data_IF_473123178807
#
_entry.id   IF_473123178807
#
_cell.length_a   1.000
_cell.length_b   1.000
_cell.length_c   1.000
_cell.angle_alpha   90.00
_cell.angle_beta   90.00
_cell.angle_gamma   90.00
#
_symmetry.space_group_name_H-M   'P 1'
#
loop_
_entity.id
_entity.type
_entity.pdbx_description
1 polymer ?
#
# COMPACT_ATOMS: atom_id res chain seq x y z
N UNK A 1 14.46 8.50 -2.47
CA UNK A 1 15.85 7.95 -2.17
C UNK A 1 16.05 7.31 -0.77
N UNK A 2 14.84 7.35 0.19
CA UNK A 2 15.32 6.49 1.39
C UNK A 2 14.40 5.25 0.90
N UNK A 3 13.79 4.73 0.07
CA UNK A 3 13.36 3.56 -0.12
C UNK A 3 14.44 2.24 -0.73
N UNK A 4 15.07 2.73 -1.31
CA UNK A 4 16.22 1.85 -1.80
C UNK A 4 17.66 1.72 -1.02
N UNK A 5 17.58 2.80 0.33
CA UNK A 5 17.64 2.18 1.53
C UNK A 5 17.80 1.66 2.57
N UNK A 6 16.20 1.45 2.78
CA UNK A 6 15.40 0.55 3.52
C UNK A 6 15.50 -0.46 3.40
N UNK A 7 15.14 -0.88 1.54
CA UNK A 7 15.48 -2.42 0.93
C UNK A 7 17.30 -2.89 1.17
N UNK A 8 17.92 -2.13 0.89
CA UNK A 8 19.04 -2.77 1.31
C UNK A 8 19.60 -3.11 2.73
N UNK A 9 19.12 -1.79 3.72
CA UNK A 9 18.69 -2.58 4.91
C UNK A 9 18.10 -3.76 5.47
N UNK A 10 16.91 -3.65 4.94
CA UNK A 10 16.52 -5.16 5.11
C UNK A 10 16.96 -6.46 4.63
N UNK A 11 17.46 -6.24 3.31
CA UNK A 11 18.39 -7.42 2.73
C UNK A 11 19.90 -7.72 3.56
N UNK A 12 20.50 -6.59 4.79
CA UNK A 12 21.52 -6.56 4.82
C UNK A 12 21.42 -7.43 6.53
N UNK A 13 20.05 -7.07 7.02
CA UNK A 13 19.54 -7.62 8.37
C UNK A 13 18.83 -8.82 8.00
N UNK A 14 18.55 -9.16 7.30
CA UNK A 14 18.00 -11.06 6.70
C UNK A 14 18.79 -11.73 6.87
N UNK A 15 19.92 -11.38 5.92
CA UNK A 15 21.14 -12.05 5.61
C UNK A 15 22.26 -12.39 6.44
N UNK A 16 22.23 -11.00 7.66
CA UNK A 16 23.51 -11.52 9.22
C UNK A 16 22.48 -12.49 9.77
N UNK A 17 21.24 -12.41 10.27
CA UNK A 17 20.65 -12.72 10.84
C UNK A 17 19.82 -14.15 10.81
N UNK A 18 19.87 -14.46 9.66
CA UNK A 18 18.31 -15.51 9.41
C UNK A 18 19.72 -16.81 9.34
N UNK A 19 20.66 -16.92 10.05
CA UNK A 19 20.97 -18.18 11.08
C UNK A 19 20.68 -18.27 12.27
N UNK A 20 20.41 -17.68 13.14
CA UNK A 20 19.79 -17.03 14.26
C UNK A 20 18.20 -17.18 14.67
N UNK A 21 17.90 -16.88 13.73
CA UNK A 21 16.04 -16.17 13.24
C UNK A 21 16.00 -16.23 12.57
N UNK A 22 14.98 -17.52 11.39
CA UNK A 22 14.49 -17.95 10.41
C UNK A 22 12.98 -16.83 10.18
N UNK A 23 13.80 -15.84 9.76
CA UNK A 23 12.63 -15.25 9.16
C UNK A 23 12.48 -14.73 7.14
N UNK A 24 11.47 -14.79 6.91
CA UNK A 24 11.30 -14.67 5.44
C UNK A 24 10.80 -13.71 5.26
N UNK A 25 11.12 -12.85 3.87
CA UNK A 25 10.73 -11.59 3.53
C UNK A 25 10.63 -12.12 1.94
N UNK A 26 9.74 -11.19 1.71
CA UNK A 26 9.33 -11.58 -0.05
C UNK A 26 8.91 -10.00 -0.31
N UNK A 27 9.84 -10.03 -1.40
CA UNK A 27 9.25 -8.64 -2.59
C UNK A 27 7.47 -9.01 -2.89
N UNK A 28 6.51 -8.64 -2.79
CA UNK A 28 5.03 -8.99 -3.82
C UNK A 28 5.50 -7.90 -5.03
N UNK A 29 4.91 -9.17 -5.83
CA UNK A 29 4.68 -8.49 -7.00
C UNK A 29 3.15 -7.76 -7.31
N UNK A 30 3.41 -6.35 -7.22
CA UNK A 30 2.35 -5.90 -7.03
C UNK A 30 2.86 -4.42 -7.83
N UNK A 31 1.34 -3.36 -8.26
CA UNK A 31 1.29 -2.37 -8.58
C UNK A 31 1.22 -1.55 -7.73
N UNK A 32 1.22 -0.70 -7.32
CA UNK A 32 1.38 0.81 -6.56
C UNK A 32 1.07 2.14 -6.94
N UNK A 33 -0.24 2.59 -6.40
CA UNK A 33 -1.04 4.04 -6.99
C UNK A 33 -0.62 4.50 -5.55
N UNK A 34 0.14 5.89 -6.29
CA UNK A 34 -0.64 7.13 -4.88
C UNK A 34 -1.84 7.99 -5.51
N UNK A 35 -2.64 8.43 -4.61
CA UNK A 35 -3.38 9.22 -4.72
C UNK A 35 -3.13 10.74 -3.76
N UNK A 36 -3.01 11.39 -4.65
CA UNK A 36 -3.38 13.12 -3.56
C UNK A 36 -4.09 14.08 -3.99
N UNK A 37 -4.43 14.93 -3.39
CA UNK A 37 -5.29 15.90 -3.51
C UNK A 37 -6.65 16.53 -2.95
N UNK A 38 -7.06 17.34 -2.64
CA UNK A 38 -8.00 17.81 -2.10
C UNK A 38 -9.41 17.03 -1.82
N UNK A 39 -9.31 16.16 -3.71
CA UNK A 39 -10.67 15.62 -3.52
C UNK A 39 -10.31 13.61 -3.72
N UNK A 40 -9.13 13.52 -3.67
CA UNK A 40 -8.72 12.15 -3.68
C UNK A 40 -9.56 11.42 -3.10
N UNK A 41 -10.33 11.56 -2.03
CA UNK A 41 -11.10 10.69 -1.31
C UNK A 41 -12.57 10.78 -1.80
N UNK A 42 -13.11 11.99 -2.48
CA UNK A 42 -14.39 11.78 -3.14
C UNK A 42 -14.14 11.06 -4.36
N UNK A 43 -13.20 11.02 -5.21
CA UNK A 43 -13.08 10.45 -6.92
C UNK A 43 -12.89 8.92 -6.07
N UNK A 44 -12.15 8.50 -4.89
CA UNK A 44 -12.01 6.85 -4.64
C UNK A 44 -13.51 6.65 -3.87
N UNK A 45 -14.12 7.23 -3.34
CA UNK A 45 -15.22 6.75 -2.78
C UNK A 45 -16.62 6.50 -4.26
N UNK A 46 -16.38 7.10 -5.19
CA UNK A 46 -17.40 7.45 -6.34
C UNK A 46 -17.26 6.13 -6.93
N UNK A 47 -15.39 5.42 -7.28
CA UNK A 47 -15.19 4.30 -7.62
C UNK A 47 -14.68 3.02 -7.11
N UNK A 48 -14.89 3.18 -5.79
CA UNK A 48 -14.46 1.81 -4.93
C UNK A 48 -15.98 1.09 -4.42
N UNK A 49 -15.81 0.00 -4.28
CA UNK A 49 -17.25 -0.60 -3.24
C UNK A 49 -17.40 -0.34 -2.10
N UNK A 50 -16.67 0.60 -1.52
CA UNK A 50 -16.63 0.71 0.31
C UNK A 50 -16.49 2.07 0.18
N UNK A 51 -17.05 2.97 1.42
CA UNK A 51 -16.88 4.31 1.81
C UNK A 51 -15.77 4.56 2.31
N UNK A 52 -14.84 4.91 2.02
CA UNK A 52 -13.04 4.55 3.05
C UNK A 52 -13.43 6.02 4.53
N UNK A 53 -14.28 6.39 4.01
CA UNK A 53 -14.22 7.99 5.32
C UNK A 53 -14.88 6.94 6.40
N UNK A 54 -15.88 5.92 6.43
CA UNK A 54 -16.61 5.12 7.50
C UNK A 54 -14.72 4.28 8.19
N UNK A 55 -13.49 4.30 7.67
CA UNK A 55 -12.54 3.69 8.14
C UNK A 55 -11.69 4.70 9.27
N UNK A 56 -11.37 4.58 10.09
CA UNK A 56 -10.06 5.30 10.88
C UNK A 56 -8.83 5.48 9.52
N UNK A 57 -8.13 6.05 9.77
CA UNK A 57 -6.93 6.86 9.05
C UNK A 57 -5.68 5.64 8.67
N UNK A 58 -5.77 4.79 10.00
CA UNK A 58 -4.79 3.86 9.61
C UNK A 58 -5.46 2.82 10.08
N UNK A 59 -6.33 2.41 9.49
CA UNK A 59 -7.14 1.21 8.80
C UNK A 59 -6.58 0.61 7.55
N UNK A 60 -5.93 -0.67 7.71
CA UNK A 60 -6.02 -1.85 6.32
C UNK A 60 -7.21 -1.86 5.65
N UNK A 61 -7.44 -1.30 4.90
CA UNK A 61 -8.93 -1.32 4.45
C UNK A 61 -8.63 -2.01 2.68
N UNK A 62 -9.63 -3.16 3.02
CA UNK A 62 -9.58 -3.78 1.52
C UNK A 62 -10.53 -3.20 0.87
N UNK A 63 -10.34 -2.81 -0.50
CA UNK A 63 -11.52 -2.85 -1.70
C UNK A 63 -11.29 -3.18 -3.15
N UNK A 64 -12.58 -3.40 -3.80
CA UNK A 64 -12.84 -3.50 -5.03
C UNK A 64 -13.25 -2.14 -5.97
N UNK A 65 -13.13 -2.29 -7.24
CA UNK A 65 -13.05 -2.03 -8.32
C UNK A 65 -13.64 -2.48 -9.60
N UNK A 66 -14.93 -2.05 -9.62
CA UNK A 66 -16.11 -3.07 -10.57
C UNK A 66 -16.30 -2.03 -11.27
N UNK A 67 -16.13 -2.51 -12.82
CA UNK A 67 -16.87 -2.11 -14.26
C UNK A 67 -18.71 -1.76 -14.16
N UNK A 68 -18.77 -1.02 -15.18
CA UNK A 68 -19.92 -1.08 -15.41
C UNK A 68 -21.43 -1.95 -15.42
N UNK A 69 -20.60 -3.15 -15.71
CA UNK A 69 -21.72 -4.05 -14.94
C UNK A 69 -21.51 -5.08 -13.60
N UNK A 70 -20.99 -4.30 -13.02
CA UNK A 70 -20.79 -5.05 -11.41
C UNK A 70 -19.27 -5.55 -11.77
N UNK A 71 -18.47 -6.52 -12.67
CA UNK A 71 -17.86 -7.12 -12.73
C UNK A 71 -16.59 -7.00 -11.89
N UNK A 72 -16.21 -7.63 -11.01
CA UNK A 72 -14.29 -6.88 -10.31
C UNK A 72 -13.53 -6.46 -11.52
N UNK A 73 -12.75 -5.81 -11.92
CA UNK A 73 -12.03 -4.83 -12.21
C UNK A 73 -10.36 -5.34 -11.67
N UNK A 74 -10.57 -4.92 -10.26
CA UNK A 74 -9.32 -5.08 -9.89
C UNK A 74 -9.80 -4.62 -8.27
N UNK A 75 -8.68 -5.41 -7.31
CA UNK A 75 -8.61 -5.51 -5.79
C UNK A 75 -7.55 -4.74 -5.33
N UNK A 76 -8.01 -3.99 -4.11
CA UNK A 76 -6.60 -3.04 -3.23
C UNK A 76 -6.57 -3.45 -2.08
N UNK A 77 -5.37 -3.18 -1.52
CA UNK A 77 -5.32 -2.85 -0.17
C UNK A 77 -4.88 -1.64 0.09
N UNK A 78 -5.68 -0.58 0.87
CA UNK A 78 -5.03 0.46 1.13
C UNK A 78 -4.50 1.00 2.49
N UNK A 79 -3.40 2.22 2.44
CA UNK A 79 -2.83 2.76 3.39
C UNK A 79 -3.11 4.41 3.00
N UNK A 80 -3.33 4.80 4.24
CA UNK A 80 -3.35 6.28 4.38
C UNK A 80 -2.31 6.90 4.96
N UNK A 81 -1.63 7.42 4.09
CA UNK A 81 0.27 7.79 4.77
C UNK A 81 0.42 9.47 4.47
N UNK A 82 0.59 10.05 5.46
CA UNK A 82 1.08 11.45 4.88
C UNK A 82 -0.02 12.11 3.50
N UNK A 83 -1.03 12.00 4.53
CA UNK A 83 -2.54 12.76 3.74
C UNK A 83 -2.09 12.09 2.37
N UNK A 84 -1.52 11.16 1.93
CA UNK A 84 -1.59 10.24 0.63
C UNK A 84 -2.69 8.93 0.89
N UNK A 85 -3.24 8.62 -0.14
CA UNK A 85 -4.05 7.22 -0.37
C UNK A 85 -3.23 6.31 -1.47
N UNK A 86 -2.68 4.98 -0.28
CA UNK A 86 -1.73 4.07 -1.78
C UNK A 86 -2.64 2.86 -1.83
N UNK A 87 -2.74 2.52 -2.81
CA UNK A 87 -3.20 1.35 -3.52
C UNK A 87 -2.31 0.95 -3.64
N UNK A 88 -2.17 -0.32 -2.97
CA UNK A 88 -1.76 -2.07 -3.80
C UNK A 88 -2.56 -2.37 -4.11
N UNK A 89 -1.90 -3.09 -5.36
CA UNK A 89 -2.96 -3.90 -6.11
C UNK A 89 -2.13 -4.87 -6.90
N UNK A 90 -2.89 -5.52 -8.07
CA UNK A 90 -2.24 -6.58 -8.78
C UNK A 90 -1.15 -5.86 -9.87
N UNK A 91 -0.44 -6.30 -9.99
CA UNK A 91 0.99 -5.95 -11.24
C UNK A 91 0.61 -5.55 -12.18
N UNK A 92 -0.38 -6.63 -12.64
CA UNK A 92 -0.98 -6.24 -14.27
C UNK A 92 -2.14 -5.70 -14.39
N UNK A 93 -2.61 -4.95 -13.25
CA UNK A 93 -3.73 -3.91 -13.38
C UNK A 93 -3.16 -2.94 -12.88
N UNK A 94 -1.99 -2.11 -12.87
CA UNK A 94 -1.96 -0.98 -12.66
C UNK A 94 -2.04 0.12 -13.40
N UNK A 95 -1.78 0.27 -14.78
CA UNK A 95 -2.11 1.23 -15.61
C UNK A 95 -3.51 1.18 -16.40
N UNK A 96 -4.46 -0.02 -16.32
CA UNK A 96 -5.48 -0.14 -16.31
C UNK A 96 -6.62 0.35 -15.02
N UNK A 97 -6.23 0.42 -13.67
CA UNK A 97 -6.99 1.14 -12.37
C UNK A 97 -6.48 2.15 -12.82
N UNK A 98 -5.62 2.72 -12.60
CA UNK A 98 -4.91 4.83 -13.28
C UNK A 98 -5.52 5.18 -14.24
N UNK A 99 -5.86 4.54 -15.05
CA UNK A 99 -5.91 5.02 -16.49
C UNK A 99 -8.00 5.16 -16.04
N UNK A 100 -8.83 4.24 -15.37
CA UNK A 100 -9.97 4.36 -15.01
C UNK A 100 -10.20 4.93 -13.98
N UNK A 101 -9.27 5.05 -12.98
CA UNK A 101 -9.57 6.37 -12.12
C UNK A 101 -9.45 7.88 -12.57
N UNK A 102 -8.61 7.98 -13.16
CA UNK A 102 -8.25 9.03 -14.41
C UNK A 102 -9.82 9.31 -14.93
N UNK A 103 -10.67 8.49 -15.41
CA UNK A 103 -11.01 8.86 -16.58
C UNK A 103 -12.52 9.13 -15.06
N UNK A 104 -12.42 8.70 -14.32
CA UNK A 104 -13.76 9.38 -13.10
C UNK A 104 -13.35 10.64 -12.63
N UNK A 105 -12.06 11.41 -12.85
CA UNK A 105 -11.76 12.76 -12.23
C UNK A 105 -12.46 13.64 -13.05
N UNK A 106 -13.57 14.57 -12.33
CA UNK A 106 -14.10 15.99 -13.01
C UNK A 106 -12.70 16.77 -13.25
N UNK A 107 -12.97 18.19 -14.16
CA UNK A 107 -12.39 18.71 -14.76
C UNK A 107 -11.83 19.91 -13.61
N UNK A 108 -12.65 20.37 -12.13
CA UNK A 108 -12.71 21.25 -11.53
C UNK A 108 -12.52 20.45 -9.98
N UNK A 109 -12.46 19.05 -9.89
CA UNK A 109 -11.42 18.55 -9.24
C UNK A 109 -9.98 18.42 -8.97
N UNK A 110 -9.18 18.33 -7.89
CA UNK A 110 -8.03 18.49 -7.39
C UNK A 110 -7.60 17.11 -6.61
N UNK A 111 -6.74 16.51 -8.07
CA UNK A 111 -6.88 14.95 -8.07
C UNK A 111 -5.65 14.50 -8.51
N UNK A 112 -4.73 14.28 -7.96
CA UNK A 112 -3.53 13.26 -8.62
C UNK A 112 -3.14 12.00 -8.61
N UNK A 113 -3.37 11.13 -9.78
CA UNK A 113 -2.95 9.52 -9.99
C UNK A 113 -1.68 9.52 -10.43
N UNK A 114 -1.04 8.62 -9.38
CA UNK A 114 0.86 8.75 -10.13
C UNK A 114 0.72 6.97 -9.98
N UNK A 115 1.69 6.66 -10.96
CA UNK A 115 2.61 5.42 -10.71
C UNK A 115 3.82 5.49 -10.06
N UNK A 116 3.43 4.68 -8.84
CA UNK A 116 4.64 4.43 -7.48
C UNK A 116 5.33 3.28 -7.85
N UNK A 117 4.97 2.46 -8.91
CA UNK A 117 5.91 1.01 -8.77
C UNK A 117 7.32 1.12 -8.91
N UNK A 118 8.21 2.37 -9.48
CA UNK A 118 9.11 2.23 -9.54
C UNK A 118 10.09 3.09 -8.31
N UNK A 119 9.32 3.45 -7.12
CA UNK A 119 9.88 4.71 -5.81
C UNK A 119 9.18 3.72 -4.51
N UNK A 120 8.60 2.73 -4.84
CA UNK A 120 7.57 2.05 -3.54
C UNK A 120 8.20 0.89 -3.96
N UNK A 121 7.63 -0.19 -2.52
CA UNK A 121 7.68 -1.42 -2.73
C UNK A 121 6.99 -2.31 -1.42
N UNK A 122 6.66 -3.42 -1.88
CA UNK A 122 5.49 -3.99 -0.86
C UNK A 122 6.19 -5.26 -0.47
N UNK A 123 6.63 -5.31 0.89
CA UNK A 123 7.32 -6.37 1.56
C UNK A 123 6.41 -7.17 2.45
N UNK A 124 6.55 -8.29 2.02
CA UNK A 124 5.98 -9.33 2.94
C UNK A 124 6.97 -9.56 4.08
N UNK A 125 6.99 -9.67 5.36
CA UNK A 125 7.87 -10.34 6.71
C UNK A 125 7.01 -11.68 7.09
N UNK A 126 7.39 -12.68 7.32
CA UNK A 126 7.35 -13.85 8.12
C UNK A 126 8.02 -14.57 8.87
N UNK A 127 7.55 -15.41 9.63
CA UNK A 127 8.46 -16.02 10.14
C UNK A 127 7.97 -15.45 12.23
N UNK A 128 8.67 -16.41 13.05
CA UNK A 128 8.36 -16.37 14.54
C UNK A 128 9.35 -15.34 15.36
N UNK A 129 10.57 -15.09 14.59
CA UNK A 129 10.88 -13.88 14.92
C UNK A 129 11.25 -12.41 14.18
N UNK A 130 10.34 -12.17 13.68
CA UNK A 130 9.89 -11.15 12.64
C UNK A 130 9.80 -9.82 13.29
N UNK A 131 8.90 -10.18 15.01
CA UNK A 131 9.57 -8.98 15.28
C UNK A 131 10.93 -8.71 15.93
N UNK A 132 11.45 -9.03 15.90
CA UNK A 132 13.27 -8.71 16.23
C UNK A 132 13.49 -8.19 15.36
N UNK A 133 13.25 -9.19 13.80
CA UNK A 133 13.98 -7.91 12.67
C UNK A 133 12.96 -6.63 12.14
N UNK A 134 11.91 -6.57 12.61
CA UNK A 134 10.80 -5.71 12.97
C UNK A 134 11.77 -3.94 13.94
N UNK A 135 12.27 -4.76 14.68
CA UNK A 135 12.73 -3.41 16.03
C UNK A 135 14.09 -3.64 15.37
N UNK A 136 14.80 -4.27 14.52
CA UNK A 136 16.26 -3.87 14.02
C UNK A 136 16.21 -2.60 13.00
N UNK A 137 14.95 -2.55 12.73
CA UNK A 137 14.43 -1.78 11.59
C UNK A 137 13.78 -0.13 11.89
N UNK A 138 13.85 -0.25 13.48
CA UNK A 138 13.41 0.83 13.92
C UNK A 138 12.09 0.87 14.51
N UNK A 139 11.44 -0.27 14.16
CA UNK A 139 10.06 -0.06 14.14
C UNK A 139 9.31 -0.65 15.65
N UNK A 140 8.90 -0.20 16.38
CA UNK A 140 8.59 -0.91 17.61
C UNK A 140 7.59 -2.31 17.29
N UNK A 141 7.19 -3.44 17.49
CA UNK A 141 6.54 -4.16 16.93
C UNK A 141 5.02 -4.09 18.00
N UNK A 142 5.41 -3.86 19.12
CA UNK A 142 4.56 -3.41 20.09
C UNK A 142 2.77 -2.63 20.14
N UNK A 143 3.73 -1.41 18.73
CA UNK A 143 2.89 -0.62 18.52
C UNK A 143 1.97 -0.96 17.00
N UNK A 144 2.14 -1.99 16.49
CA UNK A 144 1.60 -2.63 14.88
C UNK A 144 0.35 -3.56 16.14
N UNK A 145 -0.48 -3.23 15.50
CA UNK A 145 -2.12 -4.13 15.73
C UNK A 145 -2.86 -4.47 14.49
N UNK A 146 -3.07 -6.04 14.23
CA UNK A 146 -3.81 -6.38 13.42
C UNK A 146 -4.73 -5.82 12.60
N UNK A 147 -4.68 -5.30 11.34
CA UNK A 147 -5.38 -5.04 10.42
C UNK A 147 -5.06 -3.09 10.60
N UNK A 148 -4.23 -2.82 11.25
CA UNK A 148 -3.58 -1.45 10.90
C UNK A 148 -2.12 -1.16 10.05
N UNK A 149 -1.77 0.13 9.93
CA UNK A 149 -0.76 0.46 9.54
C UNK A 149 -0.29 1.37 10.52
N UNK A 150 1.25 1.40 10.43
CA UNK A 150 2.11 2.34 11.36
C UNK A 150 3.27 2.66 10.37
N UNK A 151 3.02 4.09 10.47
CA UNK A 151 4.14 5.12 9.62
C UNK A 151 5.63 5.15 11.14
N UNK A 152 6.68 5.03 10.34
CA UNK A 152 8.08 5.42 11.26
C UNK A 152 9.11 6.07 10.64
#
# INVERSE_FOLDING_TARGET
MVVVSLLAELIRVIYTDNQKHPVTAFLQNCSITVIRGEDAEIVLNRNLTIDINQYPDNARIESLLCDSTGRISDRFIHANIDEQIILIHNAKMGDQTRQRLLAGVSWDESVDILNADSVLSHITITGNDSSILLSKLGVNPKELKTGEWLNF
#
